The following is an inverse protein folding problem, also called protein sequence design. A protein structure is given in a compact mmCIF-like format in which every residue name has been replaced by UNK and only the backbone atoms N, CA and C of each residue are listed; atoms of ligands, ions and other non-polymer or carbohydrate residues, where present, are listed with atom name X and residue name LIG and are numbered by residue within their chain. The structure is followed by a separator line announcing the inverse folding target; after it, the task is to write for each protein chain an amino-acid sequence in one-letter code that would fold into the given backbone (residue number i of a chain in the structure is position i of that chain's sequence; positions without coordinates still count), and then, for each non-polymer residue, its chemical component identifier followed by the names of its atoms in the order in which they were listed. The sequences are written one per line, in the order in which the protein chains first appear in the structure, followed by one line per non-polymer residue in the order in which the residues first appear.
data_IF_249413669015
#
_entry.id   IF_249413669015
#
_cell.length_a   1.000
_cell.length_b   1.000
_cell.length_c   1.000
_cell.angle_alpha   90.00
_cell.angle_beta   90.00
_cell.angle_gamma   90.00
#
_symmetry.space_group_name_H-M   'P 1'
#
loop_
_entity.id
_entity.type
_entity.pdbx_description
1 polymer ?
#
# COMPACT_ATOMS: atom_id res chain seq x y z
N UNK A 1 -9.88 -3.28 -11.01
CA UNK A 1 -8.87 -2.49 -11.89
C UNK A 1 -7.17 -3.56 -11.71
N UNK A 2 -6.92 -3.55 -13.00
CA UNK A 2 -5.55 -5.08 -12.67
C UNK A 2 -4.77 -4.67 -13.64
N UNK A 3 -3.51 -4.24 -12.99
CA UNK A 3 -2.51 -3.66 -13.42
C UNK A 3 -0.83 -4.49 -12.48
N UNK A 4 0.01 -4.27 -13.33
CA UNK A 4 0.77 -5.71 -13.28
C UNK A 4 2.30 -5.07 -12.34
N UNK A 5 2.36 -6.55 -11.79
CA UNK A 5 4.27 -6.47 -10.77
C UNK A 5 4.26 -8.02 -11.04
N UNK A 6 5.58 -8.16 -10.84
CA UNK A 6 6.03 -9.30 -11.63
C UNK A 6 7.68 -9.68 -9.92
N UNK A 7 7.61 -10.95 -9.74
CA UNK A 7 7.62 -12.46 -10.84
C UNK A 7 6.92 -13.02 -9.48
N UNK A 8 7.12 -13.58 -8.43
CA UNK A 8 6.56 -14.14 -7.35
C UNK A 8 7.43 -14.65 -6.24
N UNK A 9 8.88 -14.25 -6.28
CA UNK A 9 10.11 -14.12 -5.49
C UNK A 9 9.89 -12.38 -4.77
N UNK A 10 10.71 -12.66 -3.76
CA UNK A 10 10.74 -11.06 -2.99
C UNK A 10 12.08 -10.07 -3.94
N UNK A 11 11.75 -9.62 -5.44
CA UNK A 11 12.71 -8.65 -6.38
C UNK A 11 11.54 -8.01 -6.80
N UNK A 12 11.39 -6.89 -6.47
CA UNK A 12 10.55 -5.91 -7.54
C UNK A 12 11.54 -5.42 -8.69
N UNK A 13 11.03 -6.38 -9.87
CA UNK A 13 11.85 -5.90 -10.90
C UNK A 13 10.67 -4.32 -11.33
N UNK A 14 11.62 -3.43 -11.84
CA UNK A 14 10.99 -2.30 -12.30
C UNK A 14 11.22 -2.49 -14.02
N UNK A 15 10.87 -1.77 -15.07
CA UNK A 15 11.70 -1.61 -16.50
C UNK A 15 12.76 -1.13 -16.73
N UNK A 16 13.31 -0.36 -15.82
CA UNK A 16 14.81 -0.57 -15.90
C UNK A 16 15.95 -1.43 -14.66
N UNK A 17 16.07 -2.16 -15.34
CA UNK A 17 16.75 -3.33 -14.36
C UNK A 17 17.35 -3.59 -12.84
N UNK A 18 16.65 -2.61 -12.38
CA UNK A 18 16.94 -2.27 -10.91
C UNK A 18 15.37 -3.21 -9.85
N UNK A 19 16.51 -4.70 -9.38
CA UNK A 19 15.35 -4.96 -8.64
C UNK A 19 15.70 -4.38 -6.83
N UNK A 20 15.18 -4.70 -5.88
CA UNK A 20 15.21 -3.74 -4.74
C UNK A 20 14.96 -5.15 -3.68
N UNK A 21 15.63 -5.24 -2.90
CA UNK A 21 15.60 -6.11 -1.52
C UNK A 21 15.01 -5.91 -0.61
N UNK A 22 13.99 -6.34 0.65
CA UNK A 22 13.97 -5.65 1.85
C UNK A 22 15.32 -5.96 2.71
N UNK A 23 15.02 -4.63 3.86
CA UNK A 23 15.98 -5.36 5.24
C UNK A 23 14.94 -4.97 6.50
N UNK A 24 15.20 -5.50 6.98
CA UNK A 24 14.35 -6.05 8.28
C UNK A 24 15.02 -5.72 10.05
N UNK A 25 14.29 -4.74 10.34
CA UNK A 25 14.60 -4.28 11.93
C UNK A 25 14.15 -4.62 12.62
N UNK A 26 14.02 -5.68 13.94
CA UNK A 26 13.42 -6.02 14.70
C UNK A 26 12.46 -7.00 14.78
N UNK A 27 11.64 -7.49 15.37
CA UNK A 27 10.51 -8.57 15.06
C UNK A 27 9.21 -8.02 14.19
N UNK A 28 8.84 -8.92 13.62
CA UNK A 28 7.35 -8.33 12.93
C UNK A 28 6.54 -8.66 14.21
N UNK A 29 5.50 -7.29 14.39
CA UNK A 29 4.48 -7.13 15.63
C UNK A 29 4.85 -6.21 16.44
N UNK A 30 6.08 -5.71 16.65
CA UNK A 30 6.66 -4.85 17.50
C UNK A 30 6.97 -3.67 17.12
N UNK A 31 6.68 -2.30 18.25
CA UNK A 31 6.87 -0.83 18.04
C UNK A 31 7.84 -0.35 16.75
N UNK A 32 9.05 -1.06 17.04
CA UNK A 32 10.32 -0.98 16.33
C UNK A 32 10.43 -1.76 15.46
N UNK A 33 9.63 -2.38 14.50
CA UNK A 33 9.32 -3.42 13.19
C UNK A 33 9.71 -2.26 12.64
N UNK A 34 10.68 -2.35 11.58
CA UNK A 34 10.92 -1.40 9.85
C UNK A 34 11.12 -2.09 9.22
N UNK A 35 10.76 -2.25 7.90
CA UNK A 35 11.51 -2.58 6.71
C UNK A 35 11.69 -1.79 5.63
N UNK A 36 13.22 -1.78 5.72
CA UNK A 36 13.73 -0.71 4.53
C UNK A 36 14.31 -0.99 3.20
N UNK A 37 14.03 -0.46 2.42
CA UNK A 37 14.50 -0.76 0.64
C UNK A 37 15.75 -0.93 0.73
N UNK A 38 16.59 -1.49 -0.18
CA UNK A 38 17.76 -1.43 -0.57
C UNK A 38 17.88 -1.88 -2.14
N UNK A 39 18.81 -0.86 -2.89
CA UNK A 39 19.32 -1.91 -4.55
C UNK A 39 19.69 -3.15 -4.42
N UNK A 40 19.02 -4.05 -5.36
CA UNK A 40 20.44 -5.41 -4.91
C UNK A 40 21.59 -5.23 -5.26
N UNK A 41 21.87 -4.15 -6.30
CA UNK A 41 22.86 -4.53 -7.08
C UNK A 41 24.03 -3.81 -6.29
N UNK A 42 23.72 -3.13 -5.58
CA UNK A 42 25.27 -2.61 -4.84
C UNK A 42 24.55 -1.86 -3.11
N UNK A 43 23.77 -2.27 -2.74
CA UNK A 43 23.00 -1.91 -1.28
C UNK A 43 22.77 -0.27 -0.81
N UNK A 44 22.47 0.21 -1.99
CA UNK A 44 22.07 1.69 -1.76
C UNK A 44 20.36 1.82 -1.32
N UNK A 45 20.40 2.10 -0.18
CA UNK A 45 19.16 2.35 0.61
C UNK A 45 18.25 3.53 -0.19
N UNK A 46 16.56 3.18 -0.42
CA UNK A 46 15.81 3.60 -0.95
C UNK A 46 14.51 4.15 -0.47
N UNK A 47 14.47 5.36 -0.73
CA UNK A 47 12.93 5.59 -0.49
C UNK A 47 11.64 4.44 -1.44
N UNK A 48 11.07 3.54 -1.28
CA UNK A 48 10.09 3.21 -1.96
C UNK A 48 9.00 4.71 -2.19
N UNK A 49 8.68 5.29 -1.57
CA UNK A 49 7.70 6.17 -2.04
C UNK A 49 8.13 7.38 -3.02
N UNK A 50 9.77 7.85 -3.17
CA UNK A 50 10.27 8.65 -4.13
C UNK A 50 11.31 7.78 -4.76
N UNK A 51 12.11 6.85 -4.64
CA UNK A 51 13.24 6.10 -6.01
C UNK A 51 12.46 5.22 -6.46
N UNK A 52 11.35 4.32 -6.08
CA UNK A 52 10.99 3.39 -6.94
C UNK A 52 9.74 4.12 -7.89
N UNK A 53 9.86 3.93 -8.76
CA UNK A 53 9.23 4.40 -10.08
C UNK A 53 7.85 3.87 -10.24
N UNK A 54 6.81 5.03 -9.78
CA UNK A 54 5.47 4.61 -10.33
C UNK A 54 4.87 4.08 -10.90
N UNK A 55 5.88 4.04 -12.33
CA UNK A 55 6.08 2.88 -13.50
C UNK A 55 6.47 2.32 -13.47
N UNK A 56 5.99 1.01 -13.39
CA UNK A 56 7.52 0.19 -14.40
C UNK A 56 7.17 0.16 -15.61
N UNK A 57 5.71 0.11 -16.38
CA UNK A 57 5.93 0.51 -17.46
C UNK A 57 4.94 1.55 -17.95
N UNK A 58 5.50 2.53 -18.33
CA UNK A 58 3.77 3.48 -18.75
C UNK A 58 3.15 3.10 -20.19
N UNK A 59 3.46 2.48 -21.01
CA UNK A 59 3.05 2.21 -22.13
C UNK A 59 1.58 0.88 -22.26
N UNK A 60 2.54 0.28 -21.18
CA UNK A 60 0.99 -1.25 -20.42
C UNK A 60 0.25 -0.82 -19.34
N UNK A 61 0.20 0.80 -18.86
CA UNK A 61 -0.15 0.85 -17.91
C UNK A 61 0.18 0.27 -16.65
N UNK A 62 1.31 -0.25 -16.13
CA UNK A 62 2.25 -1.01 -15.01
C UNK A 62 2.70 -0.27 -14.21
N UNK A 63 2.20 -0.68 -12.73
CA UNK A 63 2.48 0.64 -12.05
C UNK A 63 3.31 -0.34 -10.80
N UNK A 64 4.20 0.12 -9.91
CA UNK A 64 4.85 -0.10 -8.64
C UNK A 64 3.95 -0.03 -7.33
N UNK A 65 3.49 -0.76 -6.47
CA UNK A 65 3.03 -0.13 -5.20
C UNK A 65 3.30 -0.75 -3.99
N UNK A 66 3.28 0.34 -3.02
CA UNK A 66 4.28 1.05 -2.23
C UNK A 66 3.80 1.16 -0.96
N UNK A 67 3.96 1.35 0.09
CA UNK A 67 3.48 1.79 1.27
C UNK A 67 4.32 3.00 1.37
N UNK A 68 4.10 3.94 2.95
CA UNK A 68 4.56 5.54 3.20
C UNK A 68 5.21 5.14 4.82
N UNK A 69 5.88 5.83 5.42
CA UNK A 69 6.60 6.27 6.35
C UNK A 69 7.43 7.39 6.57
N UNK A 70 8.10 7.43 7.41
CA UNK A 70 9.50 8.47 7.96
C UNK A 70 10.66 8.64 7.01
N UNK A 71 11.77 9.52 7.34
CA UNK A 71 12.92 9.09 6.55
C UNK A 71 13.33 7.78 5.91
N UNK A 72 13.68 8.36 4.15
CA UNK A 72 13.43 7.08 3.72
C UNK A 72 12.16 6.23 3.33
N UNK A 73 11.07 6.95 4.02
CA UNK A 73 9.26 6.16 3.99
C UNK A 73 9.84 4.89 4.08
N UNK A 74 10.39 3.95 4.82
CA UNK A 74 10.26 2.24 5.10
C UNK A 74 8.53 1.65 5.18
N UNK A 75 8.36 0.64 5.62
CA UNK A 75 7.02 0.23 6.02
C UNK A 75 7.22 0.09 7.69
N UNK A 76 6.63 0.65 8.36
CA UNK A 76 6.29 0.65 9.69
C UNK A 76 4.92 0.12 10.24
N UNK A 77 4.25 -0.58 11.38
CA UNK A 77 3.17 -0.76 11.52
C UNK A 77 2.17 0.50 12.01
N UNK A 78 1.11 0.80 11.96
CA UNK A 78 0.74 2.07 12.11
C UNK A 78 0.22 2.03 13.86
N UNK A 79 -0.18 2.89 14.41
CA UNK A 79 -0.42 3.22 16.48
C UNK A 79 -1.69 3.60 16.20
N UNK A 80 -2.59 3.22 17.53
CA UNK A 80 -3.68 4.04 17.65
C UNK A 80 -2.94 5.15 18.44
N UNK A 81 -3.85 5.88 19.58
CA UNK A 81 -3.76 7.17 19.61
C UNK A 81 -3.23 6.68 21.02
N UNK A 82 -3.64 5.65 21.81
CA UNK A 82 -2.84 5.21 23.00
C UNK A 82 -1.25 4.68 22.68
N UNK A 83 -0.88 4.72 21.58
CA UNK A 83 0.85 4.15 21.27
C UNK A 83 0.68 2.96 21.18
N UNK A 84 -0.14 2.07 21.48
CA UNK A 84 -0.58 0.61 20.72
C UNK A 84 -0.43 0.34 19.29
N UNK A 85 -0.22 -0.96 18.98
CA UNK A 85 0.00 -1.27 17.81
C UNK A 85 -1.31 -1.36 16.91
N UNK A 86 -1.48 -0.99 15.91
CA UNK A 86 -3.13 -1.12 15.05
C UNK A 86 -2.96 -2.17 14.15
N UNK A 87 -4.33 -3.14 14.58
CA UNK A 87 -4.92 -4.05 14.07
C UNK A 87 -6.26 -3.72 13.59
N UNK A 88 -6.27 -3.91 12.29
CA UNK A 88 -7.99 -4.29 11.53
C UNK A 88 -8.67 -5.15 12.04
N UNK A 89 -9.88 -5.16 12.88
CA UNK A 89 -10.69 -6.13 13.39
C UNK A 89 -11.15 -6.84 11.92
N UNK A 90 -11.32 -8.35 12.42
CA UNK A 90 -12.36 -9.50 11.56
C UNK A 90 -13.46 -8.91 12.16
N UNK A 91 -14.51 -8.30 11.22
CA UNK A 91 -15.94 -8.47 10.59
C UNK A 91 -16.59 -9.26 9.65
N UNK A 92 -17.74 -9.89 10.42
CA UNK A 92 -18.23 -10.83 10.06
C UNK A 92 -18.84 -10.39 8.40
N UNK A 93 -18.82 -10.85 7.48
CA UNK A 93 -17.81 -12.07 7.08
C UNK A 93 -16.32 -11.98 6.90
N UNK A 94 -16.19 -11.25 6.90
CA UNK A 94 -14.27 -11.06 6.60
C UNK A 94 -13.31 -10.94 7.77
N UNK A 95 -12.56 -11.58 7.08
CA UNK A 95 -11.28 -11.82 8.10
C UNK A 95 -9.83 -10.79 7.47
N UNK A 96 -9.82 -10.03 8.69
CA UNK A 96 -8.43 -9.41 7.92
C UNK A 96 -8.66 -8.28 6.86
N UNK A 97 -8.11 -8.27 6.02
CA UNK A 97 -7.99 -7.51 4.25
C UNK A 97 -8.78 -8.55 3.31
N UNK A 98 -9.25 -7.95 2.58
CA UNK A 98 -9.42 -8.47 1.49
C UNK A 98 -8.97 -9.30 0.45
N UNK A 99 -7.58 -8.48 0.51
CA UNK A 99 -7.02 -8.09 -1.16
C UNK A 99 -5.21 -7.69 -0.46
N UNK A 100 -4.29 -7.80 -1.12
CA UNK A 100 -2.77 -7.46 -0.82
C UNK A 100 -3.50 -5.70 -1.06
N UNK A 101 -2.83 -5.30 -0.06
CA UNK A 101 -3.07 -3.80 0.05
C UNK A 101 -1.72 -2.81 0.30
N UNK A 102 -1.64 -1.66 -0.20
CA UNK A 102 -0.18 -0.76 -0.57
C UNK A 102 -0.88 0.82 -0.85
N UNK A 103 -0.55 1.63 -0.93
CA UNK A 103 -0.29 3.30 -0.96
C UNK A 103 -0.53 4.04 -2.77
N UNK A 104 -0.79 3.14 -3.38
CA UNK A 104 -1.90 3.79 -4.71
C UNK A 104 -3.56 3.92 -4.13
N UNK A 105 -3.76 4.97 -3.48
CA UNK A 105 -5.08 4.72 -3.13
C UNK A 105 -6.10 4.71 -3.84
N UNK A 106 -7.48 4.38 -3.74
CA UNK A 106 -8.62 4.26 -4.30
C UNK A 106 -8.35 3.85 -5.80
N UNK A 107 -7.43 2.75 -5.71
CA UNK A 107 -7.40 1.55 -6.75
C UNK A 107 -7.82 0.04 -6.42
N UNK A 108 -8.26 -0.37 -6.97
CA UNK A 108 -8.13 -1.75 -6.99
C UNK A 108 -6.92 -2.34 -8.65
N UNK A 109 -5.84 -3.49 -8.21
CA UNK A 109 -4.66 -3.78 -9.11
C UNK A 109 -4.88 -5.41 -8.82
N UNK A 110 -3.87 -5.90 -10.02
CA UNK A 110 -3.64 -7.56 -10.41
C UNK A 110 -2.40 -7.49 -10.79
N UNK A 111 -1.87 -8.75 -9.82
CA UNK A 111 -0.25 -9.02 -9.92
C UNK A 111 -0.28 -9.55 -11.98
N UNK A 112 0.36 -9.92 -12.38
CA UNK A 112 0.00 -10.45 -13.70
C UNK A 112 0.76 -12.02 -13.66
N UNK A 113 1.50 -12.42 -13.18
CA UNK A 113 1.90 -13.62 -12.58
C UNK A 113 0.52 -14.67 -11.70
N UNK A 114 -0.55 -13.48 -11.71
CA UNK A 114 -2.05 -14.07 -11.84
C UNK A 114 -2.16 -14.64 -12.91
N UNK A 115 -3.14 -15.36 -13.14
CA UNK A 115 -3.82 -16.36 -14.45
C UNK A 115 -4.66 -16.14 -15.10
N UNK A 116 -5.48 -15.22 -14.33
CA UNK A 116 -6.54 -14.37 -14.87
C UNK A 116 -6.31 -12.76 -15.70
N UNK A 117 -5.46 -12.61 -15.58
CA UNK A 117 -4.95 -10.86 -15.88
C UNK A 117 -5.08 -11.06 -17.39
N UNK A 118 -5.01 -11.39 -18.28
CA UNK A 118 -5.25 -11.67 -19.65
C UNK A 118 -6.43 -11.72 -19.99
N UNK A 119 -7.47 -12.29 -18.98
CA UNK A 119 -8.77 -12.28 -19.04
C UNK A 119 -9.83 -10.45 -18.49
N UNK A 120 -8.42 -9.77 -18.27
CA UNK A 120 -9.51 -8.45 -16.64
C UNK A 120 -8.33 -7.39 -17.25
N UNK A 121 -9.73 -6.73 -18.12
CA UNK A 121 -8.92 -5.26 -18.84
C UNK A 121 -9.33 -4.52 -18.73
N UNK A 122 -10.85 -4.32 -17.78
CA UNK A 122 -11.79 -3.41 -17.20
C UNK A 122 -12.64 -3.58 -15.75
N UNK A 123 -13.12 -2.76 -15.28
CA UNK A 123 -13.85 -3.51 -13.96
C UNK A 123 -15.06 -4.10 -14.14
N UNK A 124 -15.61 -4.20 -15.33
CA UNK A 124 -17.00 -4.76 -15.35
C UNK A 124 -16.17 -6.56 -15.36
N UNK A 125 -15.33 -6.69 -16.28
CA UNK A 125 -14.69 -8.46 -16.12
C UNK A 125 -13.88 -8.64 -14.64
N UNK A 126 -13.50 -7.52 -13.57
CA UNK A 126 -13.74 -7.78 -12.17
C UNK A 126 -15.24 -8.74 -11.81
N UNK A 127 -16.62 -8.12 -12.05
CA UNK A 127 -17.30 -8.65 -11.60
C UNK A 127 -17.47 -10.21 -12.28
N UNK A 128 -17.00 -10.14 -13.77
CA UNK A 128 -17.84 -11.07 -14.71
C UNK A 128 -16.63 -12.12 -14.00
N UNK A 129 -15.41 -12.76 -13.24
CA UNK A 129 -14.59 -13.66 -12.70
C UNK A 129 -14.56 -13.85 -11.57
N UNK A 130 -14.95 -12.79 -10.55
CA UNK A 130 -14.71 -13.04 -9.05
C UNK A 130 -16.46 -11.97 -8.75
N UNK A 131 -17.23 -12.71 -9.10
CA UNK A 131 -19.16 -12.24 -8.83
C UNK A 131 -18.83 -11.58 -7.44
N UNK A 132 -19.41 -10.41 -6.67
CA UNK A 132 -19.46 -9.95 -5.73
C UNK A 132 -18.20 -9.48 -4.91
N UNK A 133 -17.09 -9.96 -5.36
CA UNK A 133 -15.55 -9.26 -4.78
C UNK A 133 -16.32 -7.22 -4.72
N UNK A 134 -16.80 -6.74 -5.99
CA UNK A 134 -16.55 -5.45 -5.84
C UNK A 134 -17.60 -5.09 -4.87
N UNK A 135 -18.42 -5.92 -4.35
CA UNK A 135 -19.49 -5.46 -3.55
C UNK A 135 -19.25 -5.60 -2.08
N UNK A 136 -18.28 -6.65 -1.44
CA UNK A 136 -17.50 -6.99 -0.62
C UNK A 136 -16.71 -5.79 -0.15
N UNK A 137 -15.96 -5.51 -1.22
CA UNK A 137 -15.08 -3.92 -1.27
C UNK A 137 -15.78 -3.27 -0.70
N UNK A 138 -16.52 -2.91 -1.24
CA UNK A 138 -17.19 -1.82 -0.92
C UNK A 138 -17.68 -1.39 0.72
N UNK A 139 -18.47 -2.64 0.88
CA UNK A 139 -18.91 -2.72 2.22
C UNK A 139 -17.80 -2.85 2.86
N UNK A 140 -16.77 -3.49 2.97
CA UNK A 140 -15.41 -3.52 3.75
C UNK A 140 -14.83 -2.51 4.47
N UNK A 141 -14.54 -1.26 3.04
CA UNK A 141 -14.19 -0.20 3.21
C UNK A 141 -15.48 0.51 3.80
N UNK A 142 -17.05 0.59 3.83
CA UNK A 142 -17.57 1.28 4.59
C UNK A 142 -17.82 0.83 5.80
N UNK A 143 -17.48 -0.64 6.41
CA UNK A 143 -17.76 -0.66 7.91
C UNK A 143 -16.21 -0.92 9.23
N UNK A 144 -15.22 -1.16 8.29
CA UNK A 144 -13.76 -1.58 8.87
C UNK A 144 -13.76 -0.65 10.29
N UNK A 145 -14.02 0.27 10.22
CA UNK A 145 -13.60 1.34 11.41
C UNK A 145 -14.91 1.48 12.58
N UNK A 146 -16.09 0.62 12.32
CA UNK A 146 -17.10 0.30 12.89
C UNK A 146 -16.59 -0.07 14.65
N UNK A 147 -15.67 -1.27 14.84
CA UNK A 147 -15.67 -1.64 15.71
C UNK A 147 -14.34 -0.93 16.71
N UNK A 148 -14.25 0.26 15.77
CA UNK A 148 -12.75 1.27 16.40
C UNK A 148 -13.91 2.27 17.01
N UNK A 149 -15.36 2.16 17.24
CA UNK A 149 -16.38 3.25 17.29
C UNK A 149 -16.73 4.41 16.23
N UNK A 150 -15.75 4.46 15.07
CA UNK A 150 -16.23 5.05 14.07
C UNK A 150 -17.87 5.30 13.12
N UNK A 151 -17.81 6.27 12.81
CA UNK A 151 -19.05 6.14 11.63
C UNK A 151 -19.00 5.26 10.53
N UNK A 152 -20.16 4.80 9.57
CA UNK A 152 -19.26 4.23 8.47
C UNK A 152 -18.99 5.59 7.21
N UNK A 153 -18.02 4.65 6.95
CA UNK A 153 -17.15 5.45 5.94
C UNK A 153 -18.02 5.61 4.34
N UNK A 154 -18.48 6.88 4.08
CA UNK A 154 -19.07 7.01 2.93
C UNK A 154 -18.37 7.54 1.45
N UNK A 155 -18.61 7.07 0.16
CA UNK A 155 -17.97 7.23 -1.06
C UNK A 155 -19.02 8.04 -2.16
N UNK A 156 -17.81 8.80 -2.87
CA UNK A 156 -18.47 9.91 -3.86
C UNK A 156 -18.76 8.82 -4.88
N UNK A 157 -19.70 9.34 -6.06
CA UNK A 157 -20.40 9.07 -6.76
C UNK A 157 -21.24 7.80 -6.85
N UNK A 158 -22.04 7.82 -5.55
CA UNK A 158 -22.77 6.64 -4.99
C UNK A 158 -22.21 4.99 -5.00
N UNK A 159 -20.63 5.60 -4.85
CA UNK A 159 -19.88 3.98 -4.24
C UNK A 159 -19.60 3.76 -5.62
N UNK A 160 -20.26 3.86 -6.78
CA UNK A 160 -19.73 2.88 -8.36
C UNK A 160 -18.46 3.27 -8.28
N UNK A 161 -18.00 2.12 -8.73
CA UNK A 161 -16.99 1.68 -9.75
C UNK A 161 -16.47 2.51 -10.30
N UNK A 162 -14.96 2.88 -11.37
CA UNK A 162 -14.72 3.49 -12.69
C UNK A 162 -13.97 2.69 -13.25
N UNK A 163 -14.35 3.15 -14.65
CA UNK A 163 -13.10 2.09 -15.94
C UNK A 163 -11.42 2.41 -15.57
N UNK A 164 -11.20 1.93 -15.91
CA UNK A 164 -9.79 1.85 -16.29
C UNK A 164 -9.17 2.84 -16.53
N UNK A 165 -9.84 3.92 -17.56
CA UNK A 165 -9.80 5.22 -18.21
C UNK A 165 -9.77 6.33 -17.23
N UNK A 166 -10.56 5.90 -15.96
CA UNK A 166 -10.88 6.59 -15.03
C UNK A 166 -10.02 7.12 -14.26
N UNK A 167 -9.48 5.73 -13.68
CA UNK A 167 -8.52 5.52 -12.43
C UNK A 167 -7.42 5.96 -13.13
N UNK A 168 -6.35 5.38 -14.35
CA UNK A 168 -5.45 6.16 -15.06
C UNK A 168 -5.51 7.78 -15.10
N UNK A 169 -6.60 8.36 -15.41
CA UNK A 169 -6.62 10.22 -15.28
C UNK A 169 -5.92 10.35 -13.69
N UNK A 170 -7.09 9.52 -12.60
CA UNK A 170 -6.44 10.18 -11.79
C UNK A 170 -5.34 9.44 -10.85
N UNK A 171 -4.59 8.57 -11.30
CA UNK A 171 -3.19 8.37 -11.29
C UNK A 171 -2.06 9.39 -11.78
N UNK A 172 -2.45 10.13 -12.86
CA UNK A 172 -2.06 11.40 -13.79
C UNK A 172 -1.65 12.16 -12.78
N UNK A 173 -3.11 12.53 -12.06
CA UNK A 173 -3.16 13.89 -11.51
C UNK A 173 -1.96 13.55 -10.02
N UNK A 174 -1.99 12.63 -9.56
CA UNK A 174 -1.44 12.10 -8.45
C UNK A 174 -0.03 12.29 -8.55
N UNK A 175 0.64 11.50 -9.75
CA UNK A 175 1.89 11.59 -10.63
C UNK A 175 2.21 13.04 -10.37
N UNK A 176 1.57 13.76 -10.98
CA UNK A 176 1.99 15.37 -10.83
C UNK A 176 1.86 16.22 -9.84
N UNK A 177 0.92 16.10 -8.88
CA UNK A 177 1.25 16.18 -7.45
C UNK A 177 2.22 15.87 -7.10
N UNK A 178 3.18 14.69 -6.99
CA UNK A 178 4.15 14.00 -6.49
C UNK A 178 4.86 14.49 -6.64
N UNK A 179 5.28 14.90 -8.09
CA UNK A 179 6.43 15.94 -9.08
C UNK A 179 6.58 17.22 -8.39
N UNK A 180 4.97 17.51 -8.20
CA UNK A 180 5.15 19.31 -7.18
C UNK A 180 5.80 19.08 -5.94
N UNK A 181 5.48 17.75 -5.35
CA UNK A 181 5.82 17.72 -3.96
C UNK A 181 7.37 17.46 -3.64
N UNK A 182 8.12 16.36 -4.82
CA UNK A 182 9.09 16.35 -4.64
C UNK A 182 10.19 17.19 -5.12
N UNK A 183 9.65 18.38 -5.96
CA UNK A 183 10.62 19.04 -6.75
C UNK A 183 9.94 20.95 -5.68
N UNK A 184 9.68 20.61 -4.19
CA UNK A 184 9.79 21.41 -3.40
C UNK A 184 8.77 22.94 -3.62
N UNK A 185 7.62 22.51 -4.56
CA UNK A 185 6.39 22.81 -5.67
C UNK A 185 5.06 23.09 -4.89
N UNK A 186 4.89 21.96 -3.74
CA UNK A 186 4.02 21.97 -2.95
C UNK A 186 4.83 21.76 -0.90
N UNK A 187 4.15 21.90 -0.05
CA UNK A 187 4.86 22.06 1.35
C UNK A 187 4.36 20.54 1.65
N UNK A 188 5.56 20.20 2.13
CA UNK A 188 5.31 18.81 2.38
C UNK A 188 4.63 17.67 3.51
N UNK A 189 4.14 18.93 4.55
CA UNK A 189 3.58 19.10 5.60
C UNK A 189 4.37 17.87 6.55
N UNK A 190 3.72 16.53 6.72
CA UNK A 190 3.81 15.43 7.52
C UNK A 190 5.30 14.30 6.38
N UNK A 191 5.33 14.45 5.23
CA UNK A 191 5.96 13.52 4.32
C UNK A 191 7.46 13.95 4.31
N UNK A 192 8.14 12.86 4.49
CA UNK A 192 9.95 13.14 4.28
C UNK A 192 9.86 12.98 2.82
N UNK A 193 10.82 13.83 2.49
CA UNK A 193 11.03 13.71 0.82
C UNK A 193 12.47 13.15 0.73
N UNK A 194 13.00 12.36 1.59
CA UNK A 194 14.13 12.04 1.34
C UNK A 194 14.48 10.75 0.52
N UNK A 195 15.15 10.79 -0.38
CA UNK A 195 15.50 10.17 -1.65
C UNK A 195 17.09 9.91 -1.88
N UNK A 196 17.04 8.99 -2.69
CA UNK A 196 18.95 8.63 -2.70
C UNK A 196 18.60 8.68 -4.31
N UNK A 197 17.73 8.64 -5.21
CA UNK A 197 17.75 8.36 -6.41
C UNK A 197 17.65 9.38 -7.65
N UNK A 198 16.61 10.49 -6.97
CA UNK A 198 16.21 11.52 -7.81
C UNK A 198 17.26 12.67 -7.46
N UNK A 199 17.68 13.40 -9.31
CA UNK A 199 18.50 14.72 -9.02
C UNK A 199 17.92 15.96 -8.91
N UNK A 200 18.16 16.96 -8.10
CA UNK A 200 18.19 18.61 -8.43
C UNK A 200 16.45 18.05 -7.67
N UNK A 201 16.55 17.73 -6.68
CA UNK A 201 15.36 17.65 -5.20
C UNK A 201 15.89 17.93 -3.86
N UNK A 202 15.31 19.04 -3.71
CA UNK A 202 15.52 19.61 -1.71
C UNK A 202 15.80 18.40 -0.95
N UNK A 203 15.29 16.86 -0.98
CA UNK A 203 15.03 15.35 -0.07
C UNK A 203 16.14 14.74 -0.76
N UNK A 204 17.16 15.48 -1.79
CA UNK A 204 18.75 14.38 -1.74
C UNK A 204 19.10 14.28 -1.09
N UNK A 205 19.44 12.61 -0.77
CA UNK A 205 20.69 12.44 0.47
C UNK A 205 21.83 11.81 -0.29
N UNK A 206 23.24 12.10 0.40
CA UNK A 206 23.85 11.00 -0.57
C UNK A 206 24.43 9.76 -0.36
N UNK A 207 23.93 8.24 -0.83
CA UNK A 207 23.95 7.02 -0.45
C UNK A 207 25.18 6.56 0.92
N UNK A 208 26.08 7.24 0.39
CA UNK A 208 27.06 6.88 0.81
C UNK A 208 27.61 7.50 2.79
N UNK A 209 26.38 8.21 3.33
CA UNK A 209 26.39 8.32 4.52
C UNK A 209 24.86 8.27 5.42
N UNK A 210 24.02 7.26 4.24
CA UNK A 210 23.06 6.72 5.42
C UNK A 210 23.66 4.86 5.58
N UNK A 211 23.34 5.04 6.88
CA UNK A 211 23.83 3.90 7.83
C UNK A 211 22.52 3.17 8.27
N UNK A 212 22.03 2.25 7.55
CA UNK A 212 20.77 1.11 8.30
C UNK A 212 21.21 0.04 9.12
N UNK A 213 20.61 -0.14 10.06
CA UNK A 213 20.85 -1.12 10.94
C UNK A 213 20.96 -2.55 10.58
N UNK A 214 21.40 -3.91 10.65
CA UNK A 214 21.84 -4.62 10.29
C UNK A 214 20.31 -5.78 9.62
N UNK A 215 20.27 -6.43 8.67
CA UNK A 215 18.98 -7.28 8.54
C UNK A 215 18.84 -8.36 9.45
N UNK A 216 17.78 -8.30 10.59
CA UNK A 216 17.86 -9.54 11.75
C UNK A 216 17.12 -10.67 11.27
N UNK A 217 15.91 -10.51 9.81
CA UNK A 217 14.97 -11.44 9.77
C UNK A 217 14.60 -12.18 10.49
N UNK A 218 14.22 -11.64 11.90
CA UNK A 218 13.64 -12.17 13.57
C UNK A 218 12.30 -13.17 12.86
N UNK A 219 11.78 -13.88 13.29
CA UNK A 219 10.22 -14.61 13.39
C UNK A 219 9.97 -13.41 14.22
N UNK A 220 8.29 -13.64 13.71
CA UNK A 220 7.50 -12.82 14.63
C UNK A 220 7.54 -13.00 15.91
N UNK A 221 6.91 -12.22 16.64
CA UNK A 221 6.07 -11.90 18.29
C UNK A 221 4.49 -12.99 17.94
N UNK A 222 4.29 -13.61 18.85
CA UNK A 222 3.04 -14.16 19.59
C UNK A 222 1.76 -13.18 19.62
N UNK A 223 1.24 -13.04 18.91
CA UNK A 223 -0.07 -11.72 19.07
C UNK A 223 -1.22 -12.72 19.45
N UNK A 224 -2.07 -11.76 20.12
CA UNK A 224 -2.80 -11.72 21.20
C UNK A 224 -4.37 -12.32 20.51
N UNK A 225 -4.33 -13.49 21.69
CA UNK A 225 -6.16 -14.08 20.68
C UNK A 225 -7.00 -13.56 20.80
N UNK A 226 -7.19 -12.06 20.95
CA UNK A 226 -8.51 -10.98 20.86
C UNK A 226 -8.28 -11.16 19.51
N UNK A 227 -6.87 -10.94 18.73
CA UNK A 227 -6.73 -10.45 17.04
C UNK A 227 -7.83 -11.52 16.27
N UNK A 228 -8.38 -12.68 16.78
CA UNK A 228 -8.72 -13.47 15.87
C UNK A 228 -10.74 -13.53 16.43
N UNK A 229 -10.57 -12.57 17.46
CA UNK A 229 -12.21 -12.10 17.45
C UNK A 229 -13.12 -11.34 16.18
N UNK A 230 -14.23 -12.14 16.44
CA UNK A 230 -15.39 -11.73 15.15
C UNK A 230 -15.87 -10.48 15.94
N UNK A 231 -16.25 -9.10 15.16
CA UNK A 231 -17.09 -8.15 15.33
C UNK A 231 -18.28 -8.34 14.31
N UNK A 232 -19.64 -8.31 14.82
CA UNK A 232 -20.49 -8.15 14.03
C UNK A 232 -21.03 -6.85 13.84
N UNK A 233 -21.42 -5.93 12.96
CA UNK A 233 -22.00 -5.13 12.47
C UNK A 233 -23.59 -5.07 12.09
N UNK A 234 -23.98 -4.60 12.73
CA UNK A 234 -26.08 -4.15 11.84
C UNK A 234 -25.78 -3.39 11.12
N UNK A 235 -26.54 -3.46 9.53
CA UNK A 235 -26.57 -2.52 8.76
C UNK A 235 -27.33 -1.81 8.42
N UNK A 236 -28.23 -2.08 9.25
CA UNK A 236 -29.39 -0.69 9.77
C UNK A 236 -29.14 0.42 10.57
N UNK A 237 -28.69 -0.11 11.56
CA UNK A 237 -27.81 0.77 12.74
C UNK A 237 -26.66 1.20 12.57
N UNK A 238 -26.26 0.67 11.79
CA UNK A 238 -24.54 0.63 11.41
C UNK A 238 -23.34 1.15 12.73
N UNK A 239 -23.77 0.03 13.81
CA UNK A 239 -23.43 -0.11 14.80
C UNK A 239 -22.80 -1.59 14.92
N UNK A 240 -21.92 -1.82 15.76
CA UNK A 240 -21.72 -3.28 16.59
C UNK A 240 -22.41 -3.82 17.18
N UNK A 241 -23.10 -5.05 16.67
CA UNK A 241 -23.57 -6.15 17.71
C UNK A 241 -22.82 -6.59 18.76
N UNK A 242 -23.85 -6.84 19.96
CA UNK A 242 -23.57 -7.86 20.55
C UNK A 242 -23.54 -9.31 20.41
#
# INVERSE_FOLDING_TARGET
MLVRTDDGRANIEAANTTTYSLRRVGRPYTKDYTIYFEQTKDGTPVSPFHDISLYHDKHKGIFNMISRSKSLNPITQDREDDGSLRFNRNIFTYKGYLWNYGALPQLIVIDVNDPLVSKLSDIDDVERYFPGLLDATRDWFRIYKIPEGHDPNDFAFAGMYRSKKYALKIVGEYNDAWKGLVKGKIKPEKVSLDNTTLKDTPGKLDPKKIELPPDEELSPVHLDKKLDDWYFVDRKTWKESP
#
